data_IF_307227514074
#
_entry.id   IF_307227514074
#
_cell.length_a   1.000
_cell.length_b   1.000
_cell.length_c   1.000
_cell.angle_alpha   90.00
_cell.angle_beta   90.00
_cell.angle_gamma   90.00
#
_symmetry.space_group_name_H-M   'P 1'
#
loop_
_entity.id
_entity.type
_entity.pdbx_description
1 polymer ?
#
# COMPACT_ATOMS: atom_id res chain seq x y z
N UNK A 1 -46.33 -0.59 20.23
CA UNK A 1 -47.33 0.76 19.99
C UNK A 1 -45.99 1.93 20.36
N UNK A 2 -44.86 2.23 19.44
CA UNK A 2 -44.96 3.52 18.32
C UNK A 2 -45.31 4.83 19.23
N UNK A 3 -43.82 4.97 19.25
CA UNK A 3 -43.36 6.13 19.55
C UNK A 3 -43.27 7.45 18.25
N UNK A 4 -44.48 7.86 18.33
CA UNK A 4 -45.03 9.36 16.94
C UNK A 4 -44.15 9.97 17.38
N UNK A 5 -43.78 10.27 16.32
CA UNK A 5 -43.08 12.09 16.51
C UNK A 5 -43.76 13.06 16.48
N UNK A 6 -43.23 14.52 16.90
CA UNK A 6 -43.54 15.78 16.28
C UNK A 6 -42.64 17.08 17.02
N UNK A 7 -41.68 17.15 16.37
CA UNK A 7 -41.45 18.35 15.55
C UNK A 7 -41.57 19.81 16.61
N UNK A 8 -41.15 21.08 16.48
CA UNK A 8 -40.33 22.20 15.78
C UNK A 8 -39.40 22.86 15.88
N UNK A 9 -38.14 22.80 15.23
CA UNK A 9 -37.74 24.34 14.21
C UNK A 9 -37.93 24.88 15.11
N UNK A 10 -36.47 25.88 15.68
CA UNK A 10 -35.96 27.45 15.85
C UNK A 10 -35.16 28.15 14.44
N UNK A 11 -35.70 27.77 13.37
CA UNK A 11 -35.28 28.71 12.23
C UNK A 11 -35.38 30.39 12.43
N UNK A 12 -34.31 31.46 12.89
CA UNK A 12 -34.64 32.32 12.32
C UNK A 12 -33.04 33.10 13.31
N UNK A 13 -32.26 33.44 13.11
CA UNK A 13 -31.21 34.36 12.64
C UNK A 13 -30.36 34.02 12.37
N UNK A 14 -30.57 34.48 10.72
CA UNK A 14 -29.24 35.06 9.48
C UNK A 14 -29.18 36.25 9.48
N UNK A 15 -27.78 37.19 9.38
CA UNK A 15 -27.44 37.40 8.62
C UNK A 15 -25.95 38.25 9.02
N UNK A 16 -25.04 37.47 8.53
CA UNK A 16 -23.83 38.51 7.68
C UNK A 16 -22.91 37.42 7.77
N UNK A 17 -22.61 36.61 6.60
CA UNK A 17 -21.35 36.28 5.74
C UNK A 17 -20.28 37.50 5.61
N UNK A 18 -19.38 37.13 5.63
CA UNK A 18 -18.59 37.62 4.67
C UNK A 18 -18.02 36.05 4.16
N UNK A 19 -18.24 35.64 2.75
CA UNK A 19 -17.56 34.80 2.12
C UNK A 19 -15.64 34.99 2.21
N UNK A 20 -15.16 33.54 2.69
CA UNK A 20 -14.12 33.24 1.85
C UNK A 20 -13.60 31.88 2.62
N UNK A 21 -13.58 31.03 1.72
CA UNK A 21 -12.55 29.64 1.60
C UNK A 21 -12.25 29.20 3.16
N UNK A 22 -13.08 28.52 3.11
CA UNK A 22 -12.41 26.82 3.97
C UNK A 22 -12.83 26.00 4.13
N UNK A 23 -13.36 25.00 3.09
CA UNK A 23 -13.79 23.26 2.87
C UNK A 23 -13.01 23.00 4.21
N UNK A 24 -13.83 22.39 4.86
CA UNK A 24 -13.26 21.04 5.69
C UNK A 24 -13.30 19.90 5.75
N UNK A 25 -11.74 19.53 5.26
CA UNK A 25 -11.36 18.61 4.75
C UNK A 25 -11.00 17.85 5.79
N UNK A 26 -12.15 16.64 5.92
CA UNK A 26 -12.42 15.30 5.96
C UNK A 26 -10.80 15.33 6.18
N UNK A 27 -9.89 14.94 6.87
CA UNK A 27 -8.46 14.03 7.54
C UNK A 27 -8.72 12.88 6.97
N UNK A 28 -8.17 12.68 5.78
CA UNK A 28 -8.31 11.73 4.66
C UNK A 28 -7.13 11.01 5.33
N UNK A 29 -6.77 10.08 5.94
CA UNK A 29 -5.46 9.24 6.81
C UNK A 29 -4.10 9.68 5.28
N UNK A 30 -3.69 10.38 5.05
CA UNK A 30 -2.63 10.78 4.12
C UNK A 30 -1.49 10.49 4.74
N UNK A 31 -1.04 8.90 5.25
CA UNK A 31 0.60 9.15 5.14
C UNK A 31 1.08 8.91 3.65
N UNK A 32 1.57 9.96 3.73
CA UNK A 32 2.81 10.44 3.14
C UNK A 32 4.01 11.25 3.68
N UNK A 33 5.01 10.50 3.49
CA UNK A 33 6.31 10.82 3.74
C UNK A 33 7.48 9.98 3.42
N UNK A 34 8.90 9.93 2.69
CA UNK A 34 9.16 11.27 1.71
C UNK A 34 10.28 10.16 1.07
N UNK A 35 10.75 11.17 0.08
CA UNK A 35 11.95 10.53 -0.72
C UNK A 35 12.89 10.57 -0.47
N UNK A 36 14.10 10.04 -1.25
CA UNK A 36 14.67 10.40 -2.42
C UNK A 36 15.23 9.20 -3.41
N UNK A 37 15.06 9.40 -4.54
CA UNK A 37 15.77 8.60 -5.82
C UNK A 37 15.01 7.98 -5.97
N UNK A 38 14.21 8.63 -7.60
CA UNK A 38 12.68 7.89 -8.06
C UNK A 38 13.15 6.72 -9.60
N UNK A 39 12.90 5.45 -9.40
CA UNK A 39 12.07 4.92 -10.58
C UNK A 39 10.91 5.39 -9.27
N UNK A 40 9.53 5.64 -10.71
CA UNK A 40 8.23 5.76 -9.98
C UNK A 40 8.02 4.71 -9.03
N UNK A 41 7.37 5.53 -7.87
CA UNK A 41 6.98 5.14 -6.80
C UNK A 41 5.92 4.57 -6.69
N UNK A 42 6.18 3.04 -6.47
CA UNK A 42 5.01 2.19 -6.94
C UNK A 42 4.08 2.12 -5.40
N UNK A 43 2.87 2.28 -5.94
CA UNK A 43 1.69 1.78 -5.01
C UNK A 43 1.42 0.29 -4.92
N UNK A 44 0.52 0.20 -4.00
CA UNK A 44 -0.11 -1.13 -3.66
C UNK A 44 -1.30 -1.45 -4.63
N UNK A 45 -1.01 -2.31 -5.21
CA UNK A 45 -1.92 -2.94 -6.51
C UNK A 45 -1.17 -2.27 -8.02
N UNK A 46 -0.57 -2.18 -7.77
CA UNK A 46 0.42 -1.95 -9.05
C UNK A 46 0.96 -3.15 -9.69
N UNK A 47 1.07 -3.30 -10.87
CA UNK A 47 1.45 -4.80 -11.65
C UNK A 47 3.04 -4.06 -11.86
N UNK A 48 4.06 -5.02 -11.18
CA UNK A 48 5.69 -4.69 -11.79
C UNK A 48 6.36 -5.93 -12.19
N UNK A 49 7.40 -5.60 -12.61
CA UNK A 49 8.14 -6.82 -13.21
C UNK A 49 9.26 -6.45 -12.64
N UNK A 50 10.55 -7.68 -12.47
CA UNK A 50 11.77 -7.74 -12.13
C UNK A 50 12.56 -8.87 -12.23
N UNK A 51 13.67 -8.66 -12.76
CA UNK A 51 14.43 -9.95 -12.69
C UNK A 51 15.01 -10.30 -11.46
N UNK A 52 15.18 -11.65 -11.15
CA UNK A 52 15.48 -11.95 -9.99
C UNK A 52 16.62 -13.20 -10.11
N UNK A 53 18.49 -13.37 -9.57
CA UNK A 53 18.60 -14.71 -10.12
C UNK A 53 19.32 -15.08 -8.48
N UNK A 54 19.00 -16.56 -8.85
CA UNK A 54 18.97 -17.69 -7.71
C UNK A 54 19.61 -19.00 -8.41
N UNK A 55 20.43 -19.25 -7.35
CA UNK A 55 21.00 -20.65 -7.81
C UNK A 55 21.88 -21.03 -9.47
N UNK A 56 22.39 -19.51 -9.97
CA UNK A 56 23.17 -19.48 -11.17
C UNK A 56 21.95 -19.66 -12.59
N UNK A 57 20.59 -19.39 -12.02
CA UNK A 57 19.49 -19.02 -12.98
C UNK A 57 18.91 -17.81 -12.47
N UNK A 58 18.55 -17.20 -13.70
CA UNK A 58 18.01 -15.87 -14.34
C UNK A 58 16.46 -15.92 -14.47
N UNK A 59 15.91 -15.24 -13.47
CA UNK A 59 14.18 -15.00 -14.01
C UNK A 59 13.65 -13.76 -14.14
N UNK A 60 12.84 -13.55 -15.04
CA UNK A 60 11.81 -12.27 -15.02
C UNK A 60 10.84 -12.66 -14.37
N UNK A 61 10.03 -12.18 -13.65
CA UNK A 61 9.15 -12.32 -12.62
C UNK A 61 8.09 -10.89 -12.76
N UNK A 62 6.85 -11.46 -12.68
CA UNK A 62 5.89 -10.24 -13.23
C UNK A 62 4.79 -10.61 -11.74
N UNK A 63 4.35 -9.89 -10.97
CA UNK A 63 3.44 -9.71 -9.91
C UNK A 63 2.72 -8.43 -9.26
N UNK A 64 1.99 -8.34 -8.47
CA UNK A 64 1.35 -6.85 -8.36
C UNK A 64 1.52 -6.50 -6.66
N UNK A 65 2.07 -5.32 -6.35
CA UNK A 65 2.37 -4.84 -5.26
C UNK A 65 1.66 -4.81 -4.41
N UNK A 66 1.72 -5.78 -2.99
CA UNK A 66 0.65 -5.95 -1.66
C UNK A 66 0.74 -5.12 -0.91
N UNK A 67 2.02 -4.53 -0.71
CA UNK A 67 2.63 -3.78 0.56
C UNK A 67 4.02 -3.06 0.10
N UNK A 68 3.64 -1.53 0.44
CA UNK A 68 5.07 -0.90 0.58
C UNK A 68 5.53 -0.71 1.93
N UNK A 69 6.88 -1.29 1.77
CA UNK A 69 7.79 -1.39 3.19
C UNK A 69 8.70 -0.05 3.31
N UNK A 70 8.64 0.86 4.34
CA UNK A 70 9.46 2.00 4.62
C UNK A 70 10.93 1.71 4.81
N UNK A 71 11.55 2.67 4.34
CA UNK A 71 12.75 2.26 4.81
C UNK A 71 13.19 1.89 6.88
N UNK A 72 14.36 1.34 6.78
CA UNK A 72 14.32 0.30 7.56
C UNK A 72 13.24 -0.63 9.01
N UNK A 73 12.35 -0.48 7.24
CA UNK A 73 11.27 -1.13 8.10
C UNK A 73 11.10 -3.00 7.65
N UNK A 74 10.22 -3.82 7.95
CA UNK A 74 10.09 -4.91 7.75
C UNK A 74 8.72 -5.26 7.21
N UNK A 75 8.64 -6.13 6.19
CA UNK A 75 7.12 -6.69 5.90
C UNK A 75 5.83 -6.94 7.22
N UNK A 76 4.66 -6.74 6.84
CA UNK A 76 4.21 -7.22 7.77
C UNK A 76 3.88 -8.69 7.97
N UNK A 77 4.11 -9.01 9.20
CA UNK A 77 4.55 -10.52 9.79
C UNK A 77 3.02 -11.06 9.44
N UNK A 78 2.17 -10.42 9.70
CA UNK A 78 0.86 -11.55 10.28
C UNK A 78 0.23 -11.53 8.93
N UNK A 79 0.42 -10.37 8.05
CA UNK A 79 -0.32 -10.41 6.56
C UNK A 79 0.32 -11.30 5.45
N UNK A 80 2.12 -11.36 5.64
CA UNK A 80 2.88 -12.33 5.10
C UNK A 80 3.82 -13.16 5.85
N UNK A 81 3.10 -13.99 6.55
CA UNK A 81 3.67 -15.07 7.58
C UNK A 81 4.90 -15.79 6.56
N UNK A 82 4.40 -16.10 5.58
CA UNK A 82 5.45 -17.25 4.37
C UNK A 82 6.56 -16.65 4.23
N UNK A 83 6.73 -15.44 4.06
CA UNK A 83 7.77 -14.16 4.16
C UNK A 83 9.19 -14.68 5.22
N UNK A 84 8.36 -14.83 6.37
CA UNK A 84 9.47 -15.66 7.50
C UNK A 84 9.54 -16.90 7.48
N UNK A 85 9.05 -17.72 6.89
CA UNK A 85 9.41 -19.23 7.07
C UNK A 85 11.13 -19.18 6.56
N UNK A 86 11.53 -20.57 6.96
CA UNK A 86 13.34 -20.64 5.88
C UNK A 86 13.57 -19.63 6.25
N UNK A 87 14.81 -18.87 5.92
CA UNK A 87 15.74 -18.34 5.96
C UNK A 87 15.26 -16.42 6.12
N UNK A 88 13.62 -16.67 6.03
CA UNK A 88 13.03 -15.21 6.54
C UNK A 88 12.92 -13.86 6.18
N UNK A 89 13.16 -13.18 6.84
CA UNK A 89 13.32 -11.34 6.66
C UNK A 89 14.52 -11.41 6.98
N UNK A 90 15.79 -10.75 6.10
CA UNK A 90 17.05 -10.97 6.82
C UNK A 90 17.10 -9.27 7.64
N UNK A 91 18.13 -8.38 7.72
CA UNK A 91 17.90 -7.28 8.19
C UNK A 91 16.76 -6.35 7.26
N UNK A 92 16.39 -5.33 8.09
CA UNK A 92 15.93 -4.15 7.71
C UNK A 92 17.03 -3.50 6.47
N UNK A 93 15.73 -2.57 5.21
CA UNK A 93 16.63 -2.27 4.45
C UNK A 93 16.66 -0.71 4.64
N UNK A 94 17.60 -0.22 3.85
CA UNK A 94 18.11 1.49 4.13
C UNK A 94 17.67 2.03 3.48
N UNK A 95 16.34 1.41 1.88
CA UNK A 95 15.80 2.32 1.56
C UNK A 95 14.02 1.43 1.01
N UNK A 96 13.38 2.12 0.58
CA UNK A 96 12.01 1.71 0.42
C UNK A 96 11.81 -0.01 -0.24
N UNK A 97 11.11 -0.58 0.23
CA UNK A 97 10.83 -2.25 -0.58
C UNK A 97 9.66 -2.17 -0.82
N UNK A 98 9.59 -3.25 -1.29
CA UNK A 98 8.12 -3.70 -2.06
C UNK A 98 7.76 -5.08 -1.56
N UNK A 99 6.83 -5.73 -1.20
CA UNK A 99 6.05 -6.77 -1.07
C UNK A 99 5.78 -7.13 -2.39
N UNK A 100 5.75 -8.16 -3.28
CA UNK A 100 5.09 -8.59 -4.72
C UNK A 100 4.41 -9.98 -4.29
N UNK A 101 3.36 -9.91 -5.03
CA UNK A 101 2.65 -11.29 -5.04
C UNK A 101 2.54 -11.63 -6.31
N UNK A 102 3.48 -13.16 -6.67
CA UNK A 102 3.46 -13.80 -8.09
C UNK A 102 2.41 -14.47 -8.21
N UNK A 103 1.37 -14.63 -9.17
CA UNK A 103 0.00 -15.35 -9.27
C UNK A 103 0.95 -17.16 -9.31
N UNK A 104 0.25 -17.94 -8.85
CA UNK A 104 0.72 -19.20 -8.80
C UNK A 104 0.60 -19.82 -10.30
N UNK A 105 0.49 -20.99 -10.49
CA UNK A 105 0.29 -21.66 -11.54
C UNK A 105 -1.36 -22.17 -12.05
N UNK A 106 -2.26 -21.73 -11.18
CA UNK A 106 -3.37 -22.07 -11.25
C UNK A 106 -4.27 -21.46 -10.87
N UNK A 107 -5.39 -20.81 -11.35
CA UNK A 107 -6.32 -20.02 -10.58
C UNK A 107 -6.62 -20.09 -8.95
N UNK A 108 -6.28 -20.92 -8.83
CA UNK A 108 -6.38 -21.50 -7.18
C UNK A 108 -5.23 -21.12 -6.38
N UNK A 109 -3.88 -21.11 -6.88
CA UNK A 109 -3.57 -20.98 -6.39
C UNK A 109 -3.02 -19.72 -5.42
N UNK A 110 -2.93 -19.51 -4.06
CA UNK A 110 -2.29 -17.70 -3.58
C UNK A 110 -1.23 -17.12 -4.02
N UNK A 111 -0.43 -17.87 -4.90
CA UNK A 111 0.57 -17.74 -5.75
C UNK A 111 1.66 -17.66 -4.44
N UNK A 112 3.27 -16.44 -5.02
CA UNK A 112 4.51 -16.95 -4.30
C UNK A 112 4.42 -15.44 -3.52
N UNK A 113 4.41 -14.70 -2.86
CA UNK A 113 4.98 -13.51 -1.78
C UNK A 113 6.63 -13.21 -2.27
N UNK A 114 7.01 -12.59 -3.06
CA UNK A 114 8.67 -11.97 -2.45
C UNK A 114 9.08 -10.86 -2.34
N UNK A 115 10.00 -10.67 -1.44
CA UNK A 115 10.74 -9.47 -0.80
C UNK A 115 11.49 -8.39 -1.84
N UNK A 116 11.65 -8.41 -3.55
CA UNK A 116 12.28 -7.68 -3.85
C UNK A 116 13.13 -6.58 -3.36
N UNK A 117 14.03 -6.19 -3.68
CA UNK A 117 14.89 -4.82 -3.83
C UNK A 117 14.15 -3.48 -4.42
N UNK A 118 14.02 -2.22 -4.58
CA UNK A 118 12.97 -1.26 -5.13
C UNK A 118 14.46 -0.86 -6.53
N UNK A 119 15.45 -0.84 -6.68
CA UNK A 119 16.09 -0.63 -7.96
C UNK A 119 16.37 -1.67 -8.77
N UNK A 120 15.12 -2.81 -8.98
CA UNK A 120 15.23 -4.01 -9.95
C UNK A 120 13.57 -3.81 -10.35
N UNK A 121 12.80 -3.18 -9.71
CA UNK A 121 11.08 -3.48 -10.09
C UNK A 121 11.18 -2.31 -11.62
N UNK A 122 10.26 -2.57 -12.17
CA UNK A 122 9.62 -2.14 -13.71
C UNK A 122 8.30 -1.99 -13.07
N UNK A 123 7.27 -1.00 -13.24
CA UNK A 123 5.99 -0.57 -13.75
C UNK A 123 5.77 -1.36 -14.86
N UNK A 124 4.53 -2.10 -15.58
CA UNK A 124 4.05 -2.51 -16.98
C UNK A 124 3.33 -1.79 -16.83
#
# INVERSE_FOLDING_TARGET
MSNKAFISDWTKVIHSLPMDSAAEQVHESKMQQGGQGTPEAFAVGDTVTWTSQSSGYTRTKKGVIEEVVPTQGKPNRDQFPQLYRSAGVGAPRNHVSYVVRVAGKTAKSAGTVYWPRSAGLKKM
#
